data_IF_363309993506
#
_entry.id   IF_363309993506
#
_cell.length_a   1.000
_cell.length_b   1.000
_cell.length_c   1.000
_cell.angle_alpha   90.00
_cell.angle_beta   90.00
_cell.angle_gamma   90.00
#
_symmetry.space_group_name_H-M   'P 1'
#
loop_
_entity.id
_entity.type
_entity.pdbx_description
1 polymer ?
#
# COMPACT_ATOMS: atom_id res chain seq x y z
N UNK A 1 24.21 -8.18 13.84
CA UNK A 1 23.55 -8.91 13.59
C UNK A 1 22.56 -8.08 12.66
N UNK A 2 22.62 -6.76 12.91
CA UNK A 2 21.48 -6.47 11.75
C UNK A 2 21.95 -5.70 10.55
N UNK A 3 23.19 -6.15 10.09
CA UNK A 3 23.98 -5.39 8.78
C UNK A 3 22.66 -6.11 7.63
N UNK A 4 22.94 -7.66 7.23
CA UNK A 4 21.84 -7.91 5.98
C UNK A 4 20.39 -7.75 6.28
N UNK A 5 19.72 -6.91 7.17
CA UNK A 5 18.27 -6.24 7.33
C UNK A 5 18.81 -4.95 6.60
N UNK A 6 19.65 -4.04 7.07
CA UNK A 6 19.75 -2.87 7.01
C UNK A 6 20.02 -2.88 5.53
N UNK A 7 21.00 -4.05 5.11
CA UNK A 7 21.16 -3.16 3.79
C UNK A 7 19.57 -4.11 3.04
N UNK A 8 19.04 -5.00 3.26
CA UNK A 8 17.93 -4.95 2.30
C UNK A 8 16.97 -3.82 2.40
N UNK A 9 16.53 -3.18 3.88
CA UNK A 9 15.90 -2.20 3.79
C UNK A 9 16.25 -1.10 2.95
N UNK A 10 17.56 -0.81 3.32
CA UNK A 10 18.14 0.48 2.18
C UNK A 10 17.76 0.09 0.88
N UNK A 11 18.04 -0.73 0.47
CA UNK A 11 18.38 -1.03 -0.92
C UNK A 11 16.35 -0.96 -0.97
N UNK A 12 15.40 -1.49 -0.28
CA UNK A 12 13.93 -1.22 -1.13
C UNK A 12 13.29 0.16 -0.41
N UNK A 13 14.48 1.11 0.56
CA UNK A 13 14.03 2.49 0.51
C UNK A 13 14.22 3.31 -0.75
N UNK A 14 15.52 2.61 -1.36
CA UNK A 14 15.82 3.26 -2.51
C UNK A 14 15.05 3.45 -3.75
N UNK A 15 14.96 1.64 -4.02
CA UNK A 15 13.52 1.33 -4.97
C UNK A 15 11.73 2.15 -4.54
N UNK A 16 11.47 2.44 -3.51
CA UNK A 16 10.01 2.90 -2.95
C UNK A 16 10.63 4.42 -3.52
N UNK A 17 11.71 5.09 -3.34
CA UNK A 17 11.75 6.84 -3.19
C UNK A 17 11.42 6.77 -4.81
N UNK A 18 12.37 5.75 -6.02
CA UNK A 18 11.97 5.80 -7.19
C UNK A 18 10.24 5.63 -7.50
N UNK A 19 9.57 4.49 -6.88
CA UNK A 19 8.13 4.04 -7.64
C UNK A 19 7.62 5.77 -6.95
N UNK A 20 7.81 6.25 -5.85
CA UNK A 20 7.67 7.56 -5.63
C UNK A 20 7.69 9.25 -5.61
N UNK A 21 8.73 8.98 -6.58
CA UNK A 21 9.48 9.97 -7.05
C UNK A 21 8.48 11.24 -7.83
N UNK A 22 7.30 10.94 -7.91
CA UNK A 22 6.23 12.05 -8.36
C UNK A 22 5.97 12.34 -7.25
N UNK A 23 5.44 11.53 -5.86
CA UNK A 23 5.06 12.05 -5.07
C UNK A 23 5.84 12.91 -4.19
N UNK A 24 6.89 12.99 -3.86
CA UNK A 24 7.84 13.85 -3.34
C UNK A 24 8.85 13.57 -2.68
N UNK A 25 10.19 13.86 -2.11
CA UNK A 25 11.36 13.35 -1.38
C UNK A 25 10.72 12.82 -0.15
N UNK A 26 11.10 11.43 -0.31
CA UNK A 26 10.97 10.87 1.10
C UNK A 26 12.21 10.64 2.11
N UNK A 27 13.15 11.26 1.41
CA UNK A 27 14.87 11.52 1.84
C UNK A 27 15.62 9.77 2.25
N UNK A 28 16.65 10.31 2.79
CA UNK A 28 17.71 9.17 2.76
C UNK A 28 16.93 7.97 4.31
N UNK A 29 17.18 6.95 4.04
CA UNK A 29 16.89 5.61 4.87
C UNK A 29 17.81 5.99 6.21
N UNK A 30 16.54 6.04 7.00
CA UNK A 30 17.04 6.15 8.53
C UNK A 30 16.39 4.54 9.17
N UNK A 31 17.65 3.90 10.59
CA UNK A 31 16.74 3.03 11.38
C UNK A 31 16.14 3.56 12.03
N UNK A 32 16.34 4.41 12.41
CA UNK A 32 15.69 5.02 13.92
C UNK A 32 14.09 5.26 13.37
N UNK A 33 13.73 5.18 12.07
CA UNK A 33 12.05 5.56 12.00
C UNK A 33 11.62 4.18 12.40
N UNK A 34 12.28 3.28 12.36
CA UNK A 34 11.75 1.78 12.94
C UNK A 34 11.98 1.57 14.33
N UNK A 35 12.64 1.92 14.74
CA UNK A 35 13.39 1.87 16.16
C UNK A 35 12.14 2.18 17.35
N UNK A 36 11.14 2.25 17.93
CA UNK A 36 9.99 2.63 18.36
C UNK A 36 9.12 3.66 17.80
N UNK A 37 8.01 2.81 18.05
CA UNK A 37 6.61 3.70 18.32
C UNK A 37 5.45 2.75 18.64
N UNK A 38 5.10 2.66 19.99
CA UNK A 38 4.09 1.77 20.41
C UNK A 38 3.71 0.30 19.85
N UNK A 39 3.32 -0.80 20.64
CA UNK A 39 2.93 -2.37 20.50
C UNK A 39 1.83 -2.06 19.47
N UNK A 40 1.31 -0.94 18.54
CA UNK A 40 0.45 -0.63 17.52
C UNK A 40 0.96 -0.70 16.24
N UNK A 41 1.88 -1.04 16.13
CA UNK A 41 2.72 -0.96 14.62
C UNK A 41 3.04 -2.18 14.42
N UNK A 42 2.76 -2.36 13.12
CA UNK A 42 3.13 -3.77 12.39
C UNK A 42 4.29 -4.57 12.38
N UNK A 43 5.10 -4.09 13.38
CA UNK A 43 6.40 -5.06 13.91
C UNK A 43 6.94 -4.44 15.13
N UNK A 44 7.02 -5.16 15.71
CA UNK A 44 8.73 -5.37 16.50
C UNK A 44 9.58 -5.17 15.89
N UNK A 45 10.71 -4.41 16.04
CA UNK A 45 11.85 -4.70 14.87
C UNK A 45 12.43 -5.61 14.86
N UNK A 46 12.27 -6.66 15.12
CA UNK A 46 12.66 -7.93 15.08
C UNK A 46 11.92 -8.91 13.68
N UNK A 47 10.62 -8.64 13.82
CA UNK A 47 9.55 -8.84 13.55
C UNK A 47 9.95 -8.01 11.65
N UNK A 48 10.08 -7.26 11.37
CA UNK A 48 10.63 -6.14 10.27
C UNK A 48 11.53 -7.06 9.67
N UNK A 49 12.78 -7.05 10.81
CA UNK A 49 13.97 -7.41 10.32
C UNK A 49 14.17 -8.88 9.56
N UNK A 50 13.43 -10.16 10.62
CA UNK A 50 12.90 -11.19 9.97
C UNK A 50 12.30 -10.86 8.73
N UNK A 51 11.05 -10.60 8.34
CA UNK A 51 10.19 -10.28 6.95
C UNK A 51 11.34 -9.95 6.02
N UNK A 52 12.20 -8.70 6.60
CA UNK A 52 13.04 -8.52 5.06
C UNK A 52 14.25 -9.66 4.45
N UNK A 53 14.79 -10.33 5.43
CA UNK A 53 15.66 -11.54 5.39
C UNK A 53 14.75 -12.28 4.78
N UNK A 54 13.72 -12.77 5.35
CA UNK A 54 12.94 -13.47 4.09
C UNK A 54 12.04 -13.46 2.87
N UNK A 55 11.66 -12.61 2.89
CA UNK A 55 11.54 -11.76 1.25
C UNK A 55 12.67 -11.94 0.45
N UNK A 56 13.78 -11.21 1.05
CA UNK A 56 14.64 -11.50 0.10
C UNK A 56 14.96 -12.77 -0.12
N UNK A 57 15.50 -13.48 0.74
CA UNK A 57 15.58 -15.24 0.26
C UNK A 57 14.45 -15.97 -0.53
N UNK A 58 13.49 -15.43 -0.58
CA UNK A 58 12.38 -16.00 -1.27
C UNK A 58 12.12 -15.27 -2.47
N UNK A 59 13.08 -13.87 -3.25
CA UNK A 59 12.78 -13.36 -4.10
C UNK A 59 13.00 -14.16 -5.48
N UNK A 60 14.27 -14.68 -5.23
CA UNK A 60 14.68 -15.53 -6.70
C UNK A 60 13.44 -16.47 -7.06
N UNK A 61 12.66 -17.04 -6.27
CA UNK A 61 11.61 -18.04 -6.59
C UNK A 61 10.35 -17.52 -6.71
N UNK A 62 9.91 -16.68 -6.08
CA UNK A 62 8.66 -16.29 -5.86
C UNK A 62 8.15 -14.59 -5.98
N UNK A 63 9.53 -14.01 -6.33
CA UNK A 63 9.71 -12.38 -6.70
C UNK A 63 9.50 -11.61 -5.20
N UNK A 64 8.58 -10.49 -5.36
CA UNK A 64 7.48 -10.09 -4.23
C UNK A 64 6.26 -10.65 -4.25
N UNK A 65 6.16 -11.40 -4.58
CA UNK A 65 4.41 -13.04 -4.38
C UNK A 65 4.70 -13.25 -3.22
N UNK A 66 5.28 -12.60 -1.81
CA UNK A 66 5.12 -13.09 -0.66
C UNK A 66 4.52 -12.51 0.56
N UNK A 67 3.92 -13.15 1.59
CA UNK A 67 3.30 -12.03 2.43
C UNK A 67 4.27 -11.71 3.37
N UNK A 68 5.55 -11.85 3.11
CA UNK A 68 6.96 -11.48 4.43
C UNK A 68 7.19 -9.91 3.35
N UNK A 69 6.98 -10.12 1.87
CA UNK A 69 7.17 -8.88 1.37
C UNK A 69 6.37 -7.96 1.49
N UNK A 70 5.05 -8.32 1.92
CA UNK A 70 3.87 -7.43 1.65
C UNK A 70 4.21 -6.86 3.22
N UNK A 71 4.40 -7.29 4.20
CA UNK A 71 4.03 -5.97 5.95
C UNK A 71 5.85 -5.54 5.55
N UNK A 72 6.94 -5.68 4.63
CA UNK A 72 8.16 -5.06 4.61
C UNK A 72 7.49 -3.87 3.77
N UNK A 73 7.00 -4.00 2.86
CA UNK A 73 6.75 -2.99 1.99
C UNK A 73 5.96 -1.86 2.61
N UNK A 74 4.43 -2.63 3.05
CA UNK A 74 3.21 -2.04 4.14
C UNK A 74 4.47 -0.58 5.28
N UNK A 75 4.97 -1.17 5.53
CA UNK A 75 6.10 -0.96 6.71
C UNK A 75 7.11 0.20 6.39
N UNK A 76 7.96 0.05 5.52
CA UNK A 76 8.65 1.03 4.58
C UNK A 76 7.90 2.15 4.08
N UNK A 77 6.95 1.59 3.35
CA UNK A 77 6.00 2.89 3.03
C UNK A 77 4.94 3.97 3.90
N UNK A 78 4.67 3.43 4.74
CA UNK A 78 3.98 4.17 5.55
C UNK A 78 5.12 4.97 6.32
N UNK A 79 6.13 4.62 6.67
CA UNK A 79 7.46 5.62 7.06
C UNK A 79 7.45 6.51 5.87
N UNK A 80 7.84 6.26 4.54
CA UNK A 80 8.06 7.02 3.80
C UNK A 80 6.73 8.30 3.44
N UNK A 81 5.60 7.44 3.69
CA UNK A 81 4.39 8.50 3.57
C UNK A 81 4.20 9.25 4.60
N UNK A 82 4.82 9.22 6.09
CA UNK A 82 4.62 10.04 7.39
C UNK A 82 5.49 11.11 7.04
N UNK A 83 7.03 11.12 6.04
CA UNK A 83 7.79 12.03 5.75
C UNK A 83 7.11 12.94 4.94
N UNK A 84 6.07 12.49 3.82
CA UNK A 84 5.16 13.15 2.80
C UNK A 84 3.92 13.81 3.46
N UNK A 85 4.01 13.35 4.44
CA UNK A 85 3.10 14.72 5.33
C UNK A 85 0.97 13.68 5.75
N UNK A 86 1.44 12.36 5.67
CA UNK A 86 0.09 11.14 5.94
C UNK A 86 0.57 11.62 8.00
N UNK A 87 -0.69 11.44 7.88
CA UNK A 87 -0.78 10.90 9.56
C UNK A 87 -0.26 9.17 9.59
N UNK A 88 0.15 8.35 10.50
CA UNK A 88 0.34 7.29 10.85
C UNK A 88 -0.43 6.07 9.94
N UNK A 89 -1.88 6.74 10.53
CA UNK A 89 -3.00 5.61 10.34
C UNK A 89 -3.47 5.77 8.81
N UNK A 90 -3.56 7.30 7.64
CA UNK A 90 -3.75 7.16 6.55
C UNK A 90 -1.74 6.67 5.99
N UNK A 91 -1.06 6.74 6.18
CA UNK A 91 0.20 6.62 5.84
C UNK A 91 0.62 4.73 5.83
N UNK A 92 0.05 4.16 7.08
CA UNK A 92 -0.31 2.59 6.78
C UNK A 92 -1.22 2.31 5.79
N UNK A 93 -2.51 2.76 6.24
CA UNK A 93 -3.70 2.37 5.12
C UNK A 93 -3.04 2.57 3.50
N UNK A 94 -2.10 3.39 2.99
CA UNK A 94 -1.49 3.21 1.66
C UNK A 94 -0.52 2.77 1.71
N UNK A 95 0.54 2.68 2.35
CA UNK A 95 1.14 1.00 2.63
C UNK A 95 1.11 -0.33 2.35
N UNK A 96 -0.61 -0.56 2.59
CA UNK A 96 -1.23 -1.84 2.62
C UNK A 96 -1.38 -1.73 1.18
N UNK A 97 -2.15 -0.77 0.38
CA UNK A 97 -2.38 -0.37 -0.95
C UNK A 97 -1.14 -0.51 -1.68
N UNK A 98 0.05 0.06 -1.34
CA UNK A 98 1.15 0.06 -2.18
C UNK A 98 1.41 -1.73 -1.94
N UNK A 99 1.61 -2.18 -0.56
CA UNK A 99 1.94 -3.59 -0.98
C UNK A 99 1.56 -4.70 -1.42
N UNK A 100 -0.23 -4.28 -1.44
CA UNK A 100 -0.54 -5.30 -2.22
C UNK A 100 -0.60 -5.11 -3.83
N UNK A 101 -0.80 -3.94 -4.38
CA UNK A 101 -0.08 -3.76 -5.43
C UNK A 101 1.13 -4.11 -6.25
N UNK A 102 2.22 -4.03 -4.95
CA UNK A 102 3.31 -4.67 -5.50
C UNK A 102 3.49 -5.92 -5.15
N UNK A 103 2.99 -6.60 -4.65
CA UNK A 103 2.98 -8.37 -3.65
C UNK A 103 1.96 -9.06 -4.52
N UNK A 104 0.93 -8.40 -5.04
CA UNK A 104 -0.95 -9.47 -5.43
C UNK A 104 -1.14 -10.24 -4.05
N UNK A 105 -0.59 -9.90 -3.16
CA UNK A 105 -1.14 -10.42 -1.65
C UNK A 105 -2.07 -9.15 -0.65
N UNK A 106 -3.19 -9.59 -0.86
CA UNK A 106 -4.00 -8.29 -0.14
C UNK A 106 -3.45 -8.23 1.67
N UNK A 107 -3.45 -7.09 2.12
CA UNK A 107 -2.95 -7.74 3.58
C UNK A 107 -3.91 -6.89 4.16
N UNK A 108 -4.50 -8.05 5.36
CA UNK A 108 -5.86 -7.65 5.66
C UNK A 108 -5.07 -7.55 7.83
N UNK A 109 -4.93 -5.97 7.49
CA UNK A 109 -4.37 -5.27 8.79
C UNK A 109 -5.97 -4.66 9.17
N UNK A 110 -6.66 -5.01 10.13
CA UNK A 110 -7.60 -4.73 11.04
C UNK A 110 -8.19 -2.95 10.78
N UNK A 111 -8.84 -2.77 10.17
CA UNK A 111 -9.17 -1.28 9.93
C UNK A 111 -8.83 -0.34 9.08
N UNK A 112 -8.12 -0.72 7.88
CA UNK A 112 -7.45 -0.38 6.81
C UNK A 112 -8.75 -0.94 5.46
N UNK A 113 -9.48 -1.72 5.55
CA UNK A 113 -10.50 -2.88 4.75
C UNK A 113 -11.05 -1.43 3.70
N UNK A 114 -11.75 -0.71 3.81
CA UNK A 114 -12.45 0.49 2.98
C UNK A 114 -11.24 1.19 2.72
N UNK A 115 -10.12 1.96 2.91
CA UNK A 115 -8.76 2.31 2.35
C UNK A 115 -8.61 1.61 1.56
N UNK A 116 -7.93 0.20 1.61
CA UNK A 116 -7.36 -0.38 0.54
C UNK A 116 -8.04 -0.75 -0.63
N UNK A 117 -9.82 -1.17 -0.27
CA UNK A 117 -10.28 -1.18 -1.54
C UNK A 117 -10.61 0.29 -2.21
N UNK A 118 -10.42 1.41 -1.71
CA UNK A 118 -10.49 2.52 -2.51
C UNK A 118 -9.08 2.64 -2.92
N UNK A 119 -8.04 2.72 -2.36
CA UNK A 119 -6.86 2.76 -3.11
C UNK A 119 -6.88 1.97 -4.38
N UNK A 120 -7.33 0.01 -4.42
CA UNK A 120 -7.00 -0.25 -5.52
C UNK A 120 -7.56 0.15 -6.25
N UNK A 121 -9.08 0.59 -6.40
CA UNK A 121 -9.95 0.95 -7.52
C UNK A 121 -9.52 2.65 -8.09
N UNK A 122 -8.77 3.10 -7.43
CA UNK A 122 -7.88 4.36 -7.53
C UNK A 122 -6.48 3.90 -8.70
N UNK A 123 -6.07 3.13 -8.33
CA UNK A 123 -5.04 2.87 -8.16
C UNK A 123 -5.24 2.25 -9.99
N UNK A 124 -6.22 1.39 -10.02
CA UNK A 124 -6.59 0.15 -11.24
C UNK A 124 -8.25 0.28 -11.76
N UNK A 125 -7.88 1.97 -12.34
CA UNK A 125 -9.74 2.16 -12.47
C UNK A 125 -10.55 1.27 -13.68
N UNK A 126 -9.28 0.75 -14.40
CA UNK A 126 -9.98 -0.16 -15.54
C UNK A 126 -10.35 -1.61 -15.57
N UNK A 127 -9.35 -2.03 -14.21
CA UNK A 127 -9.37 -3.56 -13.27
C UNK A 127 -8.48 -4.60 -14.30
N UNK A 128 -7.84 -3.98 -15.58
CA UNK A 128 -6.87 -4.91 -16.10
C UNK A 128 -5.67 -4.89 -16.00
N UNK A 129 -5.39 -6.29 -15.53
CA UNK A 129 -3.86 -6.44 -14.75
C UNK A 129 -3.07 -7.29 -15.59
N UNK A 130 -2.26 -6.86 -16.43
CA UNK A 130 -1.63 -8.00 -17.46
C UNK A 130 -0.34 -7.08 -17.68
N UNK A 131 0.92 -7.43 -17.59
CA UNK A 131 2.52 -7.24 -17.78
C UNK A 131 2.47 -5.45 -17.87
N UNK A 132 2.65 -5.04 -16.52
CA UNK A 132 2.84 -3.89 -16.29
C UNK A 132 4.03 -3.32 -15.45
N UNK A 133 4.64 -2.78 -15.54
CA UNK A 133 6.24 -2.15 -15.36
C UNK A 133 5.57 -1.65 -14.01
N UNK A 134 5.90 -1.94 -12.89
CA UNK A 134 5.80 -1.44 -11.67
C UNK A 134 6.51 -0.06 -11.58
N UNK A 135 8.04 0.42 -12.07
CA UNK A 135 8.48 1.56 -12.44
C UNK A 135 7.99 2.54 -13.51
N UNK A 136 7.52 2.36 -13.94
CA UNK A 136 6.49 3.10 -15.38
C UNK A 136 6.06 4.09 -14.68
N UNK A 137 6.13 5.25 -15.97
CA UNK A 137 5.38 6.79 -15.49
C UNK A 137 3.70 6.71 -15.57
N UNK A 138 3.32 5.64 -15.73
CA UNK A 138 2.08 5.51 -15.61
C UNK A 138 1.78 4.93 -13.91
N UNK A 139 2.64 4.11 -13.33
CA UNK A 139 2.58 3.63 -12.03
C UNK A 139 2.49 5.18 -10.78
N UNK A 140 3.81 5.99 -11.26
CA UNK A 140 4.40 7.08 -10.61
C UNK A 140 3.09 8.18 -10.59
N UNK A 141 2.24 7.66 -11.65
CA UNK A 141 1.46 9.15 -11.47
C UNK A 141 -0.21 8.59 -10.68
N UNK A 142 0.12 7.14 -10.82
CA UNK A 142 -1.25 6.48 -9.96
C UNK A 142 -0.57 6.84 -8.65
N UNK A 143 0.25 6.17 -8.33
CA UNK A 143 0.81 6.72 -6.64
C UNK A 143 0.60 7.91 -6.14
N UNK A 144 0.84 9.16 -7.29
CA UNK A 144 0.32 10.66 -6.79
C UNK A 144 -0.38 10.95 -6.69
N UNK A 145 -1.34 10.50 -7.43
CA UNK A 145 -2.95 10.80 -7.57
C UNK A 145 -3.29 9.96 -6.20
N UNK A 146 -3.36 8.90 -6.15
CA UNK A 146 -3.77 8.59 -4.47
C UNK A 146 -3.32 9.28 -3.56
N UNK A 147 -1.70 9.48 -3.17
CA UNK A 147 -1.29 10.04 -2.33
C UNK A 147 -2.06 11.53 -2.17
N UNK A 148 -2.13 12.57 -3.26
CA UNK A 148 -3.21 13.43 -3.16
C UNK A 148 -4.61 13.44 -2.69
N UNK A 149 -5.10 12.54 -3.41
CA UNK A 149 -6.31 11.77 -1.81
C UNK A 149 -6.17 11.58 -1.10
N UNK A 150 -5.26 10.65 -0.56
CA UNK A 150 -5.43 10.45 1.01
C UNK A 150 -4.98 11.55 1.45
N UNK A 151 -3.98 12.42 0.94
CA UNK A 151 -3.91 14.07 1.83
C UNK A 151 -4.98 14.26 1.81
N UNK A 152 -5.68 14.93 0.32
CA UNK A 152 -7.30 15.30 1.12
C UNK A 152 -8.23 15.02 2.24
N UNK A 153 -8.63 13.38 1.56
CA UNK A 153 -9.13 12.20 2.99
C UNK A 153 -9.14 12.78 4.62
N UNK A 154 -7.68 12.58 5.11
CA UNK A 154 -7.26 13.15 6.15
C UNK A 154 -7.22 14.89 6.64
N UNK A 155 -7.41 15.79 5.56
CA UNK A 155 -7.50 16.99 6.17
C UNK A 155 -9.16 17.27 5.99
N UNK A 156 -9.76 17.20 5.22
CA UNK A 156 -11.18 16.97 5.00
C UNK A 156 -11.99 15.43 5.07
N UNK A 157 -12.25 14.67 6.29
CA UNK A 157 -12.96 13.93 7.04
C UNK A 157 -15.08 13.41 6.53
N UNK A 158 -14.31 14.56 6.25
CA UNK A 158 -16.40 14.68 5.35
C UNK A 158 -16.50 14.57 3.69
N UNK A 159 -15.21 14.53 2.69
CA UNK A 159 -14.87 14.15 1.60
C UNK A 159 -14.66 12.47 2.08
N UNK A 160 -13.83 11.81 2.73
CA UNK A 160 -13.40 10.73 2.77
C UNK A 160 -14.81 10.07 3.11
N UNK A 161 -15.79 10.19 3.94
CA UNK A 161 -17.26 10.19 4.55
C UNK A 161 -18.35 9.77 3.29
N UNK A 162 -18.21 10.94 2.32
CA UNK A 162 -18.68 11.31 0.94
C UNK A 162 -18.35 10.14 -0.11
N UNK A 163 -17.11 10.22 -0.06
CA UNK A 163 -16.30 9.01 -0.99
C UNK A 163 -16.59 7.54 -0.65
N UNK A 164 -16.93 7.39 0.22
CA UNK A 164 -16.68 5.84 1.02
C UNK A 164 -18.37 5.46 0.59
N UNK A 165 -19.39 6.35 0.98
CA UNK A 165 -20.90 6.20 1.06
C UNK A 165 -21.34 5.66 -0.56
N UNK A 166 -20.49 6.68 -1.43
CA UNK A 166 -20.83 6.90 -2.71
C UNK A 166 -20.12 5.39 -3.42
N UNK A 167 -19.04 4.99 -2.62
CA UNK A 167 -18.29 3.27 -3.02
C UNK A 167 -19.52 2.62 -2.74
N UNK A 168 -20.09 2.37 -1.70
CA UNK A 168 -20.55 1.14 -1.08
C UNK A 168 -22.37 1.28 -1.90
N UNK A 169 -22.71 2.64 -2.39
CA UNK A 169 -23.58 2.92 -2.94
C UNK A 169 -23.92 2.34 -4.83
N UNK A 170 -22.68 2.83 -5.01
CA UNK A 170 -22.56 1.92 -6.45
C UNK A 170 -22.31 0.40 -6.26
N UNK A 171 -21.89 -0.27 -5.28
CA UNK A 171 -21.09 -1.66 -5.07
C UNK A 171 -22.32 -2.29 -4.70
N UNK A 172 -23.43 -1.89 -4.34
CA UNK A 172 -24.67 -2.35 -4.01
C UNK A 172 -25.69 -2.04 -5.26
N UNK A 173 -25.15 -1.00 -6.11
CA UNK A 173 -26.18 -0.75 -7.48
C UNK A 173 -25.08 -2.14 -8.56
N UNK A 174 -24.57 -2.07 -8.10
CA UNK A 174 -23.64 -3.21 -9.62
C UNK A 174 -24.29 -4.61 -9.34
N UNK A 175 -24.14 -4.99 -7.89
CA UNK A 175 -24.89 -6.41 -7.06
C UNK A 175 -26.08 -6.99 -7.33
N UNK A 176 -27.00 -5.69 -7.11
CA UNK A 176 -28.76 -6.10 -7.93
C UNK A 176 -28.53 -6.32 -9.38
N UNK A 177 -28.20 -5.44 -9.91
CA UNK A 177 -28.06 -5.72 -11.24
C UNK A 177 -27.34 -7.06 -11.98
N UNK A 178 -25.93 -7.78 -11.26
CA UNK A 178 -25.73 -8.68 -11.76
C UNK A 178 -27.07 -9.64 -11.14
N UNK A 179 -27.60 -9.32 -9.60
CA UNK A 179 -28.55 -10.52 -9.83
C UNK A 179 -29.63 -10.42 -10.32
N UNK A 180 -30.49 -9.80 -11.37
CA UNK A 180 -31.35 -9.13 -11.83
C UNK A 180 -31.13 -10.15 -13.30
N UNK A 181 -29.90 -9.66 -13.62
CA UNK A 181 -29.39 -9.97 -15.40
C UNK A 181 -29.21 -11.65 -15.19
N UNK A 182 -28.99 -12.37 -13.83
CA UNK A 182 -28.81 -13.93 -13.79
C UNK A 182 -29.77 -14.07 -13.57
N UNK A 183 -31.10 -13.50 -13.03
CA UNK A 183 -32.36 -14.48 -13.05
C UNK A 183 -33.17 -14.13 -14.19
N UNK A 184 -32.94 -13.49 -15.20
CA UNK A 184 -33.49 -13.30 -16.25
C UNK A 184 -33.13 -14.24 -17.27
N UNK A 185 -31.50 -14.95 -16.77
CA UNK A 185 -30.93 -15.69 -17.93
C UNK A 185 -31.40 -17.44 -17.41
N UNK A 186 -32.07 -17.44 -16.67
CA UNK A 186 -32.76 -18.77 -15.58
C UNK A 186 -34.09 -19.04 -16.02
#
# INVERSE_FOLDING_TARGET
MMNKPCEIAKREWGNIGHSLEMCGDIGEFDLEDFILDKPTFISNLSRFAANLVEMDEKATRHGYATPEALDAFTTLVAKALERLGLSKEWALAFGDGYGYVRTGWLGLHEGTEDQQVLFSRMFFPTGKVSDWDFDSSSVKINFKTVLETFIGWQNDPQLYANELRLYYKYSKSSRTKYDSDERDRT
#
